data_IF_673526453550
#
_entry.id   IF_673526453550
#
_cell.length_a   1.000
_cell.length_b   1.000
_cell.length_c   1.000
_cell.angle_alpha   90.00
_cell.angle_beta   90.00
_cell.angle_gamma   90.00
#
_symmetry.space_group_name_H-M   'P 1'
#
loop_
_entity.id
_entity.type
_entity.pdbx_description
1 polymer ?
#
# COMPACT_ATOMS: atom_id res chain seq x y z
N UNK A 1 0.53 26.58 -0.19
CA UNK A 1 1.89 25.62 -0.05
C UNK A 1 2.15 24.42 0.40
N UNK A 2 2.26 23.05 -0.58
CA UNK A 2 1.99 21.67 -0.12
C UNK A 2 3.13 21.13 0.25
N UNK A 3 3.34 21.11 1.47
CA UNK A 3 4.14 19.91 1.87
C UNK A 3 3.67 18.24 1.47
N UNK A 4 4.29 18.14 0.61
CA UNK A 4 4.24 16.85 0.32
C UNK A 4 5.25 16.42 1.24
N UNK A 5 5.02 15.37 2.14
CA UNK A 5 5.81 14.51 2.66
C UNK A 5 6.21 13.10 2.64
N UNK A 6 6.88 12.66 2.35
CA UNK A 6 7.46 10.86 2.74
C UNK A 6 6.36 10.05 1.89
N UNK A 7 6.45 9.39 0.63
CA UNK A 7 6.04 8.32 0.45
C UNK A 7 6.89 7.17 0.68
N UNK A 8 6.48 6.31 2.27
CA UNK A 8 7.38 5.39 1.97
C UNK A 8 6.77 3.86 1.56
N UNK A 9 7.60 3.39 0.96
CA UNK A 9 7.29 2.14 0.33
C UNK A 9 7.26 1.43 1.17
N UNK A 10 5.43 1.04 1.79
CA UNK A 10 4.67 0.00 2.89
C UNK A 10 5.31 -1.47 1.71
N UNK A 11 6.54 -2.12 1.93
CA UNK A 11 6.33 -3.52 1.88
C UNK A 11 6.24 -3.89 3.07
N UNK A 12 5.39 -5.22 2.76
CA UNK A 12 5.14 -5.67 3.96
C UNK A 12 5.61 -7.06 3.93
N UNK A 13 7.24 -7.48 4.25
CA UNK A 13 7.81 -8.80 4.10
C UNK A 13 6.48 -10.00 4.64
N UNK A 14 6.66 -10.89 3.51
CA UNK A 14 5.97 -12.20 3.85
C UNK A 14 7.13 -12.85 4.46
N UNK A 15 7.18 -13.56 6.25
CA UNK A 15 8.37 -14.26 6.72
C UNK A 15 8.59 -15.67 5.67
N UNK A 16 10.02 -16.07 5.76
CA UNK A 16 10.43 -17.57 5.13
C UNK A 16 9.51 -18.45 5.87
N UNK A 17 9.83 -19.42 4.93
CA UNK A 17 9.36 -21.61 5.48
C UNK A 17 10.33 -21.30 6.33
N UNK A 18 10.01 -22.12 7.64
CA UNK A 18 10.76 -23.39 8.59
C UNK A 18 10.99 -24.75 7.96
N UNK A 19 11.75 -25.55 7.96
CA UNK A 19 12.21 -27.19 7.41
C UNK A 19 11.10 -27.56 8.65
N UNK A 20 10.27 -28.47 7.81
CA UNK A 20 9.41 -29.44 8.42
C UNK A 20 9.89 -30.89 9.31
N UNK A 21 9.48 -31.43 10.67
CA UNK A 21 9.85 -32.41 10.97
C UNK A 21 8.82 -33.45 11.31
N UNK A 22 9.13 -34.52 11.23
CA UNK A 22 8.25 -35.71 10.90
C UNK A 22 8.18 -36.19 11.98
N UNK A 23 6.76 -36.43 12.49
CA UNK A 23 6.84 -37.54 14.03
C UNK A 23 5.44 -38.32 13.67
N UNK A 24 5.49 -39.64 13.56
CA UNK A 24 4.14 -40.69 13.56
C UNK A 24 4.26 -41.18 14.68
N UNK A 25 2.58 -41.13 15.27
CA UNK A 25 2.36 -42.45 16.03
C UNK A 25 0.72 -42.88 15.84
N UNK A 26 0.51 -43.45 15.45
CA UNK A 26 -1.18 -43.92 15.43
C UNK A 26 -1.97 -44.09 16.51
N UNK A 27 -3.55 -44.34 16.36
CA UNK A 27 -4.04 -44.89 17.14
C UNK A 27 -5.69 -44.35 16.92
N UNK A 28 -6.60 -45.64 16.88
CA UNK A 28 -7.90 -46.19 17.08
C UNK A 28 -8.98 -44.82 16.33
N UNK A 29 -9.94 -45.63 15.83
CA UNK A 29 -10.93 -44.96 14.66
C UNK A 29 -12.55 -44.70 16.04
N UNK A 30 -12.05 -43.23 16.34
CA UNK A 30 -13.90 -43.03 16.46
C UNK A 30 -13.85 -42.02 15.12
N UNK A 31 -15.39 -42.03 14.90
CA UNK A 31 -15.19 -41.23 13.25
C UNK A 31 -14.82 -39.63 13.46
N UNK A 32 -13.61 -39.65 12.30
CA UNK A 32 -12.40 -39.09 12.15
C UNK A 32 -12.77 -37.26 12.47
N UNK A 33 -12.65 -37.15 13.44
CA UNK A 33 -12.74 -35.84 14.25
C UNK A 33 -11.83 -35.12 13.38
N UNK A 34 -11.64 -34.10 12.41
CA UNK A 34 -11.45 -33.76 11.33
C UNK A 34 -9.98 -32.70 12.35
N UNK A 35 -9.31 -32.98 11.57
CA UNK A 35 -7.86 -32.07 12.23
C UNK A 35 -8.18 -30.34 12.32
N UNK A 36 -7.06 -29.73 13.36
CA UNK A 36 -7.46 -28.54 13.54
C UNK A 36 -7.12 -27.63 12.22
N UNK A 37 -6.28 -28.32 11.51
CA UNK A 37 -6.40 -27.21 10.22
C UNK A 37 -7.31 -27.49 9.21
N UNK A 38 -7.86 -28.60 8.77
CA UNK A 38 -8.51 -29.49 7.78
C UNK A 38 -10.01 -28.40 8.46
N UNK A 39 -10.40 -28.39 9.88
CA UNK A 39 -11.31 -27.60 10.49
C UNK A 39 -11.61 -26.12 10.43
N UNK A 40 -10.47 -25.48 10.53
CA UNK A 40 -10.15 -24.04 10.84
C UNK A 40 -10.32 -23.69 8.75
N UNK A 41 -9.89 -24.47 7.95
CA UNK A 41 -9.57 -24.47 6.31
C UNK A 41 -11.31 -24.15 5.88
N UNK A 42 -11.84 -24.87 6.51
CA UNK A 42 -13.40 -25.04 6.05
C UNK A 42 -14.13 -23.93 6.64
N UNK A 43 -13.74 -24.26 7.43
CA UNK A 43 -14.85 -22.59 8.37
C UNK A 43 -14.30 -21.27 7.41
N UNK A 44 -12.91 -20.85 7.38
CA UNK A 44 -12.64 -20.06 6.66
C UNK A 44 -13.49 -20.15 5.22
N UNK A 45 -13.24 -21.06 4.44
CA UNK A 45 -13.82 -21.31 2.98
C UNK A 45 -15.37 -20.84 3.37
N UNK A 46 -15.99 -21.46 3.73
CA UNK A 46 -17.34 -21.04 4.17
C UNK A 46 -17.86 -19.31 4.55
N UNK A 47 -16.91 -19.34 5.30
CA UNK A 47 -16.89 -17.71 5.49
C UNK A 47 -16.63 -16.57 4.15
N UNK A 48 -15.30 -17.22 4.07
CA UNK A 48 -15.59 -16.22 2.23
C UNK A 48 -16.49 -16.49 1.32
N UNK A 49 -16.87 -17.80 1.17
CA UNK A 49 -18.21 -17.69 0.47
C UNK A 49 -19.85 -17.01 0.83
N UNK A 50 -19.94 -16.87 2.21
CA UNK A 50 -20.86 -16.05 2.70
C UNK A 50 -20.75 -15.05 2.61
N UNK A 51 -19.23 -14.12 2.61
CA UNK A 51 -19.05 -12.60 2.73
C UNK A 51 -19.93 -12.36 1.20
N UNK A 52 -19.28 -13.12 -0.03
CA UNK A 52 -19.43 -12.91 -1.48
C UNK A 52 -20.94 -13.30 -1.82
N UNK A 53 -21.94 -14.14 -1.12
CA UNK A 53 -23.42 -14.79 -1.29
C UNK A 53 -24.40 -13.40 -0.40
N UNK A 54 -23.34 -12.39 0.42
CA UNK A 54 -24.08 -11.50 1.31
C UNK A 54 -24.68 -12.26 2.50
N UNK A 55 -24.67 -13.57 2.77
CA UNK A 55 -25.29 -14.40 3.59
C UNK A 55 -24.21 -13.96 5.29
N UNK A 56 -25.38 -13.21 6.11
CA UNK A 56 -25.28 -13.05 7.72
C UNK A 56 -24.97 -14.35 8.06
N UNK A 57 -25.96 -14.85 8.21
CA UNK A 57 -26.20 -16.35 8.82
C UNK A 57 -24.46 -17.16 9.01
N UNK A 58 -24.83 -17.52 7.38
CA UNK A 58 -23.17 -18.47 7.00
C UNK A 58 -21.98 -17.96 7.63
N UNK A 59 -21.87 -16.53 7.81
CA UNK A 59 -20.00 -15.82 7.83
C UNK A 59 -20.52 -15.90 9.41
N UNK A 60 -22.21 -15.93 10.37
CA UNK A 60 -21.10 -16.08 11.72
C UNK A 60 -21.72 -17.36 12.23
N UNK A 61 -22.03 -18.10 11.55
CA UNK A 61 -21.97 -19.32 12.01
C UNK A 61 -20.47 -20.11 11.99
N UNK A 62 -19.91 -19.46 11.70
CA UNK A 62 -18.31 -20.15 11.57
C UNK A 62 -17.84 -19.23 13.02
N UNK A 63 -18.59 -18.70 13.89
CA UNK A 63 -17.89 -18.08 15.28
C UNK A 63 -18.90 -18.75 16.60
N UNK A 64 -17.89 -18.86 17.32
CA UNK A 64 -18.44 -19.39 18.81
C UNK A 64 -19.24 -18.13 19.48
N UNK A 65 -20.93 -18.54 19.60
CA UNK A 65 -21.49 -17.62 19.83
C UNK A 65 -21.86 -17.36 21.40
N UNK A 66 -20.84 -18.27 22.13
CA UNK A 66 -20.46 -18.25 23.86
C UNK A 66 -19.66 -17.14 23.53
N UNK A 67 -18.99 -16.47 22.70
CA UNK A 67 -17.87 -15.44 22.67
C UNK A 67 -18.49 -14.19 21.96
N UNK A 68 -19.53 -13.32 23.18
CA UNK A 68 -20.63 -12.92 22.94
C UNK A 68 -20.13 -11.17 22.22
N UNK A 69 -19.01 -11.07 22.82
CA UNK A 69 -18.34 -10.02 22.13
C UNK A 69 -17.50 -9.50 20.93
N UNK A 70 -17.23 -10.95 20.56
CA UNK A 70 -16.52 -11.12 19.38
C UNK A 70 -17.44 -11.17 18.51
N UNK A 71 -18.57 -12.17 18.78
CA UNK A 71 -19.81 -12.41 17.95
C UNK A 71 -20.53 -10.98 17.17
N UNK A 72 -20.83 -9.54 18.56
CA UNK A 72 -21.17 -9.14 17.85
C UNK A 72 -20.39 -7.99 17.23
N UNK A 73 -19.03 -8.03 17.11
CA UNK A 73 -17.92 -7.10 16.45
C UNK A 73 -18.00 -7.95 15.12
N UNK A 74 -17.79 -9.68 14.95
CA UNK A 74 -18.11 -9.91 13.72
C UNK A 74 -19.31 -9.73 12.67
N UNK A 75 -20.78 -9.63 13.55
CA UNK A 75 -22.06 -9.04 13.14
C UNK A 75 -21.86 -7.48 12.41
N UNK A 76 -21.13 -6.91 13.12
CA UNK A 76 -20.85 -5.34 12.76
C UNK A 76 -19.70 -5.88 10.95
N UNK A 77 -18.71 -6.21 11.39
CA UNK A 77 -17.86 -6.42 10.47
C UNK A 77 -18.51 -7.28 9.33
N UNK A 78 -19.10 -7.96 8.99
CA UNK A 78 -20.01 -8.52 8.11
C UNK A 78 -20.48 -7.17 7.55
N UNK A 79 -21.65 -6.38 8.22
CA UNK A 79 -22.59 -5.48 7.69
C UNK A 79 -21.51 -4.15 6.56
N UNK A 80 -20.24 -4.21 7.01
CA UNK A 80 -19.17 -3.32 6.42
C UNK A 80 -19.14 -3.58 4.89
N UNK A 81 -18.54 -5.46 5.37
CA UNK A 81 -17.58 -6.26 4.67
C UNK A 81 -18.31 -6.15 3.25
N UNK A 82 -19.84 -6.04 3.29
CA UNK A 82 -21.08 -6.80 2.33
C UNK A 82 -21.04 -4.72 1.93
N UNK A 83 -20.88 -3.81 2.14
CA UNK A 83 -21.15 -2.44 1.19
C UNK A 83 -19.88 -2.20 0.36
N UNK A 84 -18.76 -3.33 0.07
CA UNK A 84 -17.69 -3.16 -0.74
C UNK A 84 -17.63 -4.10 -1.85
N UNK A 85 -17.88 -3.83 -3.01
CA UNK A 85 -17.86 -4.74 -4.03
C UNK A 85 -16.75 -5.78 -4.68
N UNK A 86 -16.83 -6.76 -3.77
CA UNK A 86 -15.84 -7.78 -4.47
C UNK A 86 -16.10 -8.29 -5.63
N UNK A 87 -15.32 -8.89 -6.28
CA UNK A 87 -14.63 -10.05 -7.40
C UNK A 87 -15.12 -11.46 -6.76
N UNK A 88 -13.94 -11.49 -5.66
CA UNK A 88 -13.90 -12.54 -5.09
C UNK A 88 -12.98 -12.34 -3.78
N UNK A 89 -13.02 -13.34 -2.90
CA UNK A 89 -12.70 -13.16 -1.48
C UNK A 89 -12.32 -14.41 -0.75
N UNK A 90 -11.08 -15.19 -0.44
CA UNK A 90 -10.84 -15.72 0.02
C UNK A 90 -10.19 -16.03 1.19
N UNK A 91 -9.69 -17.23 1.81
CA UNK A 91 -8.89 -17.04 3.01
C UNK A 91 -7.96 -18.36 2.30
N UNK A 92 -6.88 -18.76 3.08
CA UNK A 92 -5.99 -19.65 3.30
C UNK A 92 -4.92 -19.61 4.47
N UNK A 93 -4.74 -20.86 4.45
CA UNK A 93 -4.27 -20.73 5.60
C UNK A 93 -2.62 -20.38 5.58
N UNK A 94 -1.44 -20.13 5.60
CA UNK A 94 -0.24 -19.74 5.34
C UNK A 94 0.71 -20.90 5.48
N UNK A 95 0.82 -21.37 6.73
CA UNK A 95 1.28 -22.32 7.28
C UNK A 95 0.32 -23.62 7.96
N UNK A 96 0.06 -24.29 7.83
CA UNK A 96 -1.13 -25.21 8.33
C UNK A 96 -0.59 -25.97 9.13
N UNK A 97 0.83 -26.29 9.63
CA UNK A 97 1.33 -27.04 10.05
C UNK A 97 1.81 -26.34 11.49
N UNK A 98 1.96 -24.70 11.45
CA UNK A 98 2.15 -23.74 12.32
C UNK A 98 0.85 -23.68 13.35
N UNK A 99 1.14 -23.55 14.86
CA UNK A 99 0.40 -23.04 15.65
C UNK A 99 1.24 -21.96 16.56
N UNK A 100 0.63 -20.88 16.32
CA UNK A 100 0.72 -19.68 17.03
C UNK A 100 0.89 -19.63 18.33
N UNK A 101 0.09 -20.11 18.96
CA UNK A 101 -0.63 -20.41 20.30
C UNK A 101 0.52 -20.43 21.86
N UNK A 102 0.41 -19.62 22.32
CA UNK A 102 1.41 -19.33 22.83
C UNK A 102 0.97 -20.24 24.54
N UNK A 103 2.14 -20.60 24.97
CA UNK A 103 1.53 -21.42 26.47
C UNK A 103 1.13 -20.86 27.30
N UNK A 104 0.79 -19.47 27.32
CA UNK A 104 -0.07 -18.59 28.09
C UNK A 104 -1.27 -18.31 27.57
N UNK A 105 -1.24 -18.68 26.27
CA UNK A 105 -2.80 -18.20 25.26
C UNK A 105 -3.58 -19.96 25.70
N UNK A 106 -2.92 -20.67 25.45
CA UNK A 106 -3.17 -22.23 26.03
C UNK A 106 -4.00 -22.22 27.51
N UNK A 107 -3.07 -21.72 28.57
CA UNK A 107 -3.47 -21.70 30.24
C UNK A 107 -4.93 -21.28 29.99
N UNK A 108 -4.79 -19.60 29.32
CA UNK A 108 -6.11 -18.69 29.34
C UNK A 108 -7.64 -19.72 28.76
N UNK A 109 -7.08 -20.52 28.15
CA UNK A 109 -8.56 -21.37 27.18
C UNK A 109 -8.53 -22.79 28.42
N UNK A 110 -7.81 -23.20 29.11
CA UNK A 110 -8.17 -24.19 29.75
C UNK A 110 -7.33 -25.55 29.25
N UNK A 111 -9.11 -26.04 29.81
CA UNK A 111 -8.72 -27.64 28.76
C UNK A 111 -9.36 -27.85 27.34
N UNK A 112 -10.20 -26.62 26.59
CA UNK A 112 -10.14 -26.37 25.39
C UNK A 112 -8.97 -26.42 24.77
N UNK A 113 -9.29 -27.24 23.26
CA UNK A 113 -8.22 -27.39 22.27
C UNK A 113 -8.56 -26.14 21.62
N UNK A 114 -7.58 -25.49 21.18
CA UNK A 114 -6.88 -24.27 20.52
C UNK A 114 -6.27 -24.22 19.35
N UNK A 115 -6.30 -23.88 18.48
CA UNK A 115 -5.13 -23.98 16.88
C UNK A 115 -5.58 -22.34 16.53
N UNK A 116 -4.09 -21.68 16.39
CA UNK A 116 -3.91 -20.36 15.92
C UNK A 116 -2.70 -20.23 14.90
N UNK A 117 -3.37 -20.57 13.74
CA UNK A 117 -2.40 -20.21 12.98
C UNK A 117 -2.23 -18.56 12.08
N UNK A 118 -1.22 -18.46 11.15
CA UNK A 118 -1.70 -17.41 9.98
C UNK A 118 -2.65 -17.66 9.44
N UNK A 119 -3.04 -17.21 8.77
CA UNK A 119 -4.49 -17.26 8.10
C UNK A 119 -4.01 -15.49 7.02
N UNK A 120 -4.62 -15.72 5.99
CA UNK A 120 -4.01 -14.67 4.66
C UNK A 120 -5.35 -14.48 4.22
N UNK A 121 -5.99 -13.37 4.07
CA UNK A 121 -7.55 -13.02 3.01
C UNK A 121 -6.75 -12.44 1.63
N UNK A 122 -7.03 -13.12 0.79
CA UNK A 122 -7.18 -12.64 -0.35
C UNK A 122 -8.36 -12.43 -1.18
N UNK A 123 -8.26 -10.99 -1.80
CA UNK A 123 -9.41 -10.16 -1.86
C UNK A 123 -9.07 -9.55 -3.42
N UNK A 124 -10.62 -9.32 -4.39
CA UNK A 124 -10.27 -8.19 -5.18
C UNK A 124 -11.65 -7.38 -5.38
N UNK A 125 -11.76 -6.16 -5.74
CA UNK A 125 -12.60 -5.22 -6.15
C UNK A 125 -12.94 -5.46 -7.52
N UNK A 126 -14.34 -5.75 -7.24
CA UNK A 126 -14.75 -6.09 -9.27
C UNK A 126 -14.71 -4.74 -10.01
N UNK A 127 -14.01 -4.86 -10.68
CA UNK A 127 -14.22 -4.35 -12.07
C UNK A 127 -12.47 -3.24 -11.79
N UNK A 128 -11.82 -3.32 -10.57
CA UNK A 128 -10.87 -2.59 -9.87
C UNK A 128 -9.60 -2.89 -10.19
N UNK A 129 -9.48 -4.05 -9.52
CA UNK A 129 -7.92 -4.96 -9.16
C UNK A 129 -7.99 -5.35 -10.17
N UNK A 130 -6.96 -5.59 -10.64
CA UNK A 130 -5.87 -6.93 -11.58
C UNK A 130 -5.63 -7.82 -10.65
N UNK A 131 -5.06 -7.53 -9.74
CA UNK A 131 -4.48 -8.41 -8.80
C UNK A 131 -4.98 -8.60 -7.57
N UNK A 132 -4.82 -9.73 -6.85
CA UNK A 132 -5.17 -9.68 -5.53
C UNK A 132 -4.19 -9.03 -4.43
N UNK A 133 -5.50 -8.31 -3.17
CA UNK A 133 -4.67 -7.61 -2.00
C UNK A 133 -4.59 -8.92 -1.36
N UNK A 134 -3.57 -9.11 -0.66
CA UNK A 134 -3.14 -9.65 0.94
C UNK A 134 -3.23 -9.10 1.54
N UNK A 135 -4.11 -9.87 2.84
CA UNK A 135 -4.27 -9.12 4.22
C UNK A 135 -4.26 -10.28 5.21
N UNK A 136 -3.39 -10.11 6.13
CA UNK A 136 -2.94 -11.89 7.21
C UNK A 136 -3.93 -10.59 8.82
N UNK A 137 -4.26 -12.41 9.13
CA UNK A 137 -4.91 -12.46 10.12
C UNK A 137 -4.50 -13.18 10.90
N UNK A 138 -4.95 -13.19 12.61
CA UNK A 138 -4.80 -14.13 13.32
C UNK A 138 -5.70 -15.06 14.46
N UNK A 139 -6.44 -15.38 13.81
CA UNK A 139 -7.80 -16.30 14.00
C UNK A 139 -7.63 -17.34 15.01
N UNK A 140 -8.00 -17.42 16.41
CA UNK A 140 -8.02 -17.99 17.24
C UNK A 140 -9.40 -19.48 17.51
N UNK A 141 -8.85 -20.52 16.94
CA UNK A 141 -9.86 -21.52 16.95
C UNK A 141 -10.21 -22.40 18.00
N UNK A 142 -11.35 -22.32 18.00
CA UNK A 142 -11.67 -23.33 19.74
C UNK A 142 -12.36 -24.79 19.11
N UNK A 143 -11.70 -25.87 20.01
CA UNK A 143 -12.89 -27.23 19.90
C UNK A 143 -14.10 -26.99 20.96
N UNK A 144 -15.27 -27.04 20.51
CA UNK A 144 -16.25 -26.98 21.02
C UNK A 144 -17.40 -28.35 20.81
N UNK A 145 -18.10 -28.72 21.86
CA UNK A 145 -19.24 -29.37 21.37
C UNK A 145 -19.74 -29.93 20.06
N UNK A 146 -19.63 -28.60 19.55
CA UNK A 146 -20.44 -28.92 18.49
C UNK A 146 -19.51 -29.03 17.16
N UNK A 147 -17.54 -29.19 17.15
CA UNK A 147 -16.81 -28.78 16.07
C UNK A 147 -15.67 -27.28 16.65
N UNK A 148 -15.43 -27.34 15.41
CA UNK A 148 -14.34 -26.11 15.26
C UNK A 148 -15.00 -24.89 15.23
N UNK A 149 -14.93 -23.58 15.71
CA UNK A 149 -15.00 -22.35 15.39
C UNK A 149 -14.50 -21.20 15.92
N UNK A 150 -14.35 -20.37 15.44
CA UNK A 150 -13.35 -18.82 15.12
C UNK A 150 -14.11 -18.45 16.82
N UNK A 151 -12.81 -18.36 17.77
CA UNK A 151 -13.27 -17.95 19.11
C UNK A 151 -12.45 -16.32 19.37
N UNK A 152 -11.82 -15.87 18.75
CA UNK A 152 -10.91 -14.28 18.71
C UNK A 152 -9.99 -14.12 17.65
N UNK A 153 -10.03 -13.11 17.30
CA UNK A 153 -8.93 -12.89 16.62
C UNK A 153 -8.04 -11.62 17.24
N UNK A 154 -6.30 -11.69 16.73
CA UNK A 154 -5.52 -10.81 17.20
C UNK A 154 -4.57 -11.11 18.67
N UNK A 155 -5.03 -12.41 18.69
CA UNK A 155 -4.33 -13.04 20.20
C UNK A 155 -3.02 -13.51 19.74
N UNK A 156 -1.97 -13.41 18.50
CA UNK A 156 -0.80 -14.22 18.05
C UNK A 156 0.67 -13.56 18.89
N UNK A 157 0.30 -12.21 19.26
CA UNK A 157 0.74 -11.34 19.86
C UNK A 157 1.98 -11.79 21.16
N UNK A 158 3.25 -11.79 20.77
CA UNK A 158 3.80 -10.76 20.28
C UNK A 158 4.09 -11.40 18.70
N UNK A 159 3.88 -12.48 18.25
CA UNK A 159 4.25 -13.45 17.38
C UNK A 159 4.08 -12.78 15.85
N UNK A 160 2.76 -12.35 16.26
CA UNK A 160 2.31 -11.73 14.59
C UNK A 160 0.91 -10.73 15.21
N UNK A 161 0.87 -9.39 13.87
CA UNK A 161 -0.79 -8.87 14.23
C UNK A 161 -0.65 -8.57 13.67
N UNK A 162 -2.62 -8.18 13.57
CA UNK A 162 -3.58 -8.33 12.09
C UNK A 162 -2.94 -7.69 11.51
N UNK A 163 -3.14 -6.95 9.98
CA UNK A 163 -3.29 -6.28 8.96
C UNK A 163 -4.88 -5.79 9.75
N UNK A 164 -4.74 -4.09 8.68
CA UNK A 164 -6.38 -3.26 9.17
C UNK A 164 -6.76 -3.04 7.65
N UNK A 165 -7.84 -3.30 8.05
CA UNK A 165 -8.25 -3.14 6.57
C UNK A 165 -9.43 -1.91 6.96
N UNK A 166 -10.00 -1.07 5.60
CA UNK A 166 -10.94 0.18 5.88
C UNK A 166 -12.48 -0.44 6.92
N UNK A 167 -12.97 -1.86 6.38
CA UNK A 167 -14.13 -2.39 7.10
C UNK A 167 -14.22 -2.64 8.08
N UNK A 168 -12.84 -2.99 8.73
CA UNK A 168 -12.77 -2.64 10.05
C UNK A 168 -13.25 -1.84 11.37
N UNK A 169 -12.97 -0.58 10.90
CA UNK A 169 -13.60 0.63 11.33
C UNK A 169 -14.61 1.07 11.55
N UNK A 170 -15.93 0.72 10.40
CA UNK A 170 -17.18 1.18 10.29
C UNK A 170 -17.91 0.90 9.28
N UNK A 171 -19.01 1.66 9.22
CA UNK A 171 -19.39 1.50 8.12
C UNK A 171 -19.21 2.54 6.60
N UNK A 172 -19.15 1.78 5.38
CA UNK A 172 -18.66 2.08 4.17
C UNK A 172 -19.37 2.57 3.29
N UNK A 173 -19.06 3.56 2.42
CA UNK A 173 -19.96 3.74 1.22
C UNK A 173 -18.48 4.23 0.32
N UNK A 174 -19.28 3.89 -1.20
CA UNK A 174 -18.27 3.95 -2.64
C UNK A 174 -18.73 4.73 -3.37
N UNK A 175 -17.45 5.34 -4.05
CA UNK A 175 -18.41 6.37 -5.42
C UNK A 175 -17.15 6.05 -6.29
N UNK A 176 -17.70 5.25 -7.66
CA UNK A 176 -16.87 4.74 -8.71
C UNK A 176 -17.02 5.18 -10.06
N UNK A 177 -16.25 5.26 -10.81
CA UNK A 177 -15.89 5.34 -12.57
C UNK A 177 -15.62 3.84 -12.65
N UNK A 178 -15.58 3.77 -13.91
CA UNK A 178 -15.20 2.69 -14.71
C UNK A 178 -14.02 2.45 -14.55
N UNK A 179 -12.76 3.34 -13.78
CA UNK A 179 -11.40 3.24 -13.72
C UNK A 179 -10.95 3.36 -12.03
N UNK A 180 -11.34 3.82 -11.34
CA UNK A 180 -11.92 4.52 -9.77
C UNK A 180 -12.45 3.80 -9.70
N UNK A 181 -12.20 3.29 -8.05
CA UNK A 181 -13.15 3.09 -6.69
C UNK A 181 -12.17 3.75 -5.89
N UNK A 182 -13.22 5.00 -5.05
CA UNK A 182 -13.60 5.38 -3.81
C UNK A 182 -14.01 4.74 -2.91
N UNK A 183 -13.19 4.31 -1.67
CA UNK A 183 -13.90 3.49 -0.37
C UNK A 183 -13.94 4.31 0.56
N UNK A 184 -14.99 4.86 1.35
CA UNK A 184 -14.78 6.03 2.26
C UNK A 184 -15.69 5.77 3.41
N UNK A 185 -16.03 6.14 4.36
CA UNK A 185 -16.59 6.65 5.36
C UNK A 185 -17.27 7.61 5.38
N UNK A 186 -19.03 7.79 5.61
CA UNK A 186 -20.13 8.20 5.26
C UNK A 186 -19.55 9.67 5.40
N UNK A 187 -18.77 10.03 6.43
CA UNK A 187 -18.32 11.41 7.29
C UNK A 187 -17.22 12.01 6.39
N UNK A 188 -16.81 11.34 4.99
CA UNK A 188 -15.79 11.75 4.42
C UNK A 188 -16.27 12.26 2.66
N UNK A 189 -17.86 12.14 2.51
CA UNK A 189 -18.07 11.87 1.01
C UNK A 189 -18.00 13.36 0.13
N UNK A 190 -18.28 14.30 0.51
CA UNK A 190 -17.20 15.58 -0.31
C UNK A 190 -15.92 15.59 -0.41
N UNK A 191 -14.91 15.13 0.87
CA UNK A 191 -13.69 14.69 -0.05
C UNK A 191 -13.36 13.50 -1.20
N UNK A 192 -14.68 12.38 -1.06
CA UNK A 192 -13.85 10.96 -1.39
C UNK A 192 -14.65 11.19 -2.86
N UNK A 193 -15.40 12.40 -2.95
CA UNK A 193 -16.04 12.87 -4.19
C UNK A 193 -15.15 13.97 -5.13
N UNK A 194 -14.63 14.72 -4.55
CA UNK A 194 -13.53 15.28 -4.83
C UNK A 194 -12.04 14.51 -5.40
N UNK A 195 -11.41 13.18 -4.50
CA UNK A 195 -10.82 12.41 -5.29
C UNK A 195 -11.02 11.65 -6.05
N UNK A 196 -12.31 11.90 -6.35
CA UNK A 196 -12.50 10.60 -7.46
C UNK A 196 -12.36 11.64 -8.75
N UNK A 197 -12.87 12.78 -8.64
CA UNK A 197 -12.53 13.47 -10.13
C UNK A 197 -11.09 14.46 -9.89
N UNK A 198 -10.34 14.17 -9.16
CA UNK A 198 -9.25 14.15 -9.09
C UNK A 198 -8.12 12.99 -10.08
N UNK A 199 -8.49 11.82 -9.12
CA UNK A 199 -8.17 10.83 -10.20
C UNK A 199 -8.60 10.71 -12.03
N UNK A 200 -9.53 10.51 -11.89
CA UNK A 200 -10.41 10.81 -13.19
C UNK A 200 -9.30 11.84 -13.78
N UNK A 201 -8.80 12.91 -13.97
CA UNK A 201 -8.23 14.25 -14.52
C UNK A 201 -6.86 12.96 -14.38
N UNK A 202 -6.18 12.56 -12.96
CA UNK A 202 -4.71 12.17 -13.49
C UNK A 202 -4.57 11.25 -13.97
N UNK A 203 -5.28 10.15 -14.70
CA UNK A 203 -4.76 9.12 -15.92
C UNK A 203 -4.11 10.25 -17.18
N UNK A 204 -4.87 10.91 -17.70
CA UNK A 204 -4.19 11.53 -18.80
C UNK A 204 -2.91 12.35 -18.53
N UNK A 205 -2.95 13.22 -17.31
CA UNK A 205 -1.45 13.32 -17.15
C UNK A 205 -0.30 12.59 -16.98
N UNK A 206 -0.81 11.54 -16.53
CA UNK A 206 0.06 10.18 -15.86
C UNK A 206 0.44 9.63 -17.45
N UNK A 207 -0.37 9.33 -18.64
CA UNK A 207 -0.40 9.04 -20.16
C UNK A 207 0.29 9.52 -20.59
N UNK A 208 0.48 11.23 -20.60
CA UNK A 208 1.38 12.24 -21.12
C UNK A 208 2.92 11.80 -20.37
N UNK A 209 3.51 11.23 -19.28
CA UNK A 209 4.33 11.69 -19.00
C UNK A 209 4.65 9.97 -18.72
N UNK A 210 4.30 8.80 -18.94
CA UNK A 210 4.66 7.33 -18.64
C UNK A 210 4.05 6.58 -19.72
N UNK A 211 4.56 5.99 -20.78
CA UNK A 211 4.15 5.17 -21.79
C UNK A 211 4.31 3.39 -21.05
N UNK A 212 4.70 3.21 -19.92
CA UNK A 212 4.83 1.55 -19.47
C UNK A 212 3.62 1.63 -18.82
N UNK A 213 3.30 0.17 -19.33
CA UNK A 213 1.93 -0.82 -19.05
C UNK A 213 2.01 -0.45 -17.39
N UNK A 214 -0.05 -0.06 -17.56
CA UNK A 214 -0.33 -0.20 -16.10
C UNK A 214 -1.55 -0.47 -16.15
N UNK A 215 -2.22 -0.76 -14.94
CA UNK A 215 -3.84 -1.09 -15.26
C UNK A 215 -4.74 0.14 -15.53
N UNK A 216 -4.62 1.00 -15.57
CA UNK A 216 -5.31 2.08 -15.70
C UNK A 216 -6.37 2.35 -14.60
N UNK A 217 -6.18 1.55 -13.83
CA UNK A 217 -7.26 1.93 -12.52
C UNK A 217 -6.49 1.98 -11.09
N UNK A 218 -7.43 2.43 -10.42
CA UNK A 218 -7.31 2.60 -8.93
C UNK A 218 -7.91 2.56 -8.08
N UNK A 219 -7.90 2.55 -6.52
CA UNK A 219 -8.50 2.29 -5.59
C UNK A 219 -7.51 3.03 -4.73
N UNK A 220 -8.83 3.52 -3.87
CA UNK A 220 -8.53 4.88 -2.81
C UNK A 220 -9.54 4.58 -1.94
N UNK A 221 -8.75 4.65 -0.65
CA UNK A 221 -9.32 4.65 0.62
C UNK A 221 -9.28 5.80 1.31
N UNK A 222 -10.53 6.52 1.78
CA UNK A 222 -10.45 7.51 2.58
C UNK A 222 -10.77 6.98 4.11
N UNK A 223 -9.82 7.03 4.99
CA UNK A 223 -10.32 6.28 6.11
C UNK A 223 -10.77 7.92 7.05
N UNK A 224 -11.15 7.35 8.40
CA UNK A 224 -11.93 8.43 9.33
C UNK A 224 -10.77 9.63 9.44
N UNK A 225 -9.71 8.91 9.93
CA UNK A 225 -8.34 9.92 10.29
C UNK A 225 -7.35 9.54 10.25
N UNK A 226 -6.04 10.48 10.59
CA UNK A 226 -4.88 10.06 10.11
C UNK A 226 -4.36 8.29 10.89
N UNK A 227 -5.12 8.42 12.14
CA UNK A 227 -4.92 7.29 12.79
C UNK A 227 -4.87 5.77 12.23
N UNK A 228 -6.45 5.69 11.49
CA UNK A 228 -6.70 4.86 10.65
C UNK A 228 -5.90 4.67 9.51
N UNK A 229 -5.30 5.69 9.02
CA UNK A 229 -4.77 5.98 7.60
C UNK A 229 -3.43 5.36 7.54
N UNK A 230 -2.59 5.54 9.34
CA UNK A 230 -1.52 4.86 9.71
C UNK A 230 -1.70 3.31 9.38
N UNK A 231 -3.12 2.72 10.21
CA UNK A 231 -2.96 1.40 10.29
C UNK A 231 -3.27 0.82 8.97
N UNK A 232 -4.03 1.30 8.16
CA UNK A 232 -4.21 0.73 6.97
C UNK A 232 -2.48 0.28 6.13
N UNK A 233 -1.87 1.17 6.88
CA UNK A 233 -0.55 1.24 5.64
C UNK A 233 1.00 0.63 6.62
N UNK A 234 0.22 -0.41 7.50
CA UNK A 234 1.15 -0.97 8.68
C UNK A 234 1.88 -0.48 9.59
N UNK A 235 0.99 0.48 10.34
CA UNK A 235 1.81 1.54 11.47
C UNK A 235 2.51 2.61 11.10
N UNK A 236 2.71 2.78 9.59
CA UNK A 236 3.82 4.23 9.16
C UNK A 236 3.49 5.06 9.84
N UNK A 237 4.38 6.23 10.02
CA UNK A 237 3.86 7.17 10.75
C UNK A 237 3.48 8.62 9.30
N UNK A 238 1.68 8.83 9.34
CA UNK A 238 1.80 9.54 8.52
C UNK A 238 1.35 11.33 8.81
N UNK A 239 2.19 12.18 9.55
CA UNK A 239 1.71 13.24 10.26
C UNK A 239 1.74 14.31 9.45
N UNK A 240 2.97 14.00 8.51
CA UNK A 240 3.17 14.88 7.61
C UNK A 240 2.95 14.49 6.19
N UNK A 241 2.86 13.38 5.71
CA UNK A 241 2.10 12.62 4.63
C UNK A 241 0.43 13.09 4.31
N UNK A 242 0.47 13.46 2.99
CA UNK A 242 -1.19 13.96 2.28
C UNK A 242 -1.82 12.43 1.98
N UNK A 243 -1.56 11.47 1.29
CA UNK A 243 -1.52 10.01 0.68
C UNK A 243 -0.35 9.81 0.84
N UNK A 244 -0.97 7.77 0.72
CA UNK A 244 0.04 6.90 -0.03
C UNK A 244 -0.11 6.03 -1.06
N UNK A 245 0.90 5.85 -1.57
CA UNK A 245 0.21 4.59 -2.61
C UNK A 245 1.16 3.11 -1.67
N UNK A 246 -0.08 2.19 -1.46
CA UNK A 246 0.50 1.72 -0.72
C UNK A 246 0.14 -0.08 -1.61
N UNK A 247 1.17 -1.43 -1.56
CA UNK A 247 0.80 -2.21 -1.78
C UNK A 247 1.25 -3.70 -1.45
N UNK A 248 0.36 -4.90 -1.55
CA UNK A 248 0.85 -6.44 -1.21
C UNK A 248 2.22 -6.64 -2.17
N UNK A 249 2.89 -7.36 -1.54
CA UNK A 249 4.17 -7.86 -2.15
C UNK A 249 4.05 -9.42 -1.76
N UNK A 250 4.03 -10.38 -2.76
CA UNK A 250 3.50 -11.71 -2.31
C UNK A 250 5.35 -12.19 -2.73
N UNK A 251 6.08 -12.66 -1.80
CA UNK A 251 7.18 -13.07 -1.96
C UNK A 251 7.56 -14.58 -2.44
N UNK A 252 8.83 -14.69 -3.38
CA UNK A 252 8.93 -15.58 -4.17
C UNK A 252 10.16 -15.22 -5.10
N UNK A 253 10.77 -15.90 -5.87
CA UNK A 253 11.61 -16.05 -6.30
C UNK A 253 11.99 -14.68 -7.26
N UNK A 254 10.91 -14.20 -7.93
CA UNK A 254 10.91 -12.62 -8.10
C UNK A 254 9.82 -12.24 -7.18
N UNK A 255 9.78 -11.01 -6.51
CA UNK A 255 8.65 -10.32 -5.72
C UNK A 255 7.53 -9.88 -7.02
N UNK A 256 6.46 -10.07 -6.01
CA UNK A 256 5.17 -9.96 -7.24
C UNK A 256 4.49 -8.37 -6.44
N UNK A 257 4.02 -7.32 -7.24
CA UNK A 257 3.65 -6.45 -6.12
C UNK A 257 2.18 -6.30 -7.04
N UNK A 258 1.19 -6.71 -5.67
CA UNK A 258 -0.16 -7.47 -5.52
C UNK A 258 -1.04 -5.50 -4.78
N UNK A 259 -1.75 -5.67 -5.59
CA UNK A 259 -2.97 -4.93 -5.27
C UNK A 259 -2.76 -3.77 -4.83
N UNK A 260 -2.74 -2.03 -6.04
CA UNK A 260 -2.04 -1.20 -5.04
C UNK A 260 -3.69 -0.42 -4.48
N UNK A 261 -3.33 0.55 -3.73
CA UNK A 261 -4.19 1.28 -2.65
C UNK A 261 -3.40 2.61 -2.61
N UNK A 262 -4.41 3.74 -2.77
CA UNK A 262 -3.82 4.95 -2.53
C UNK A 262 -4.75 5.34 -0.85
N UNK A 263 -3.67 5.73 0.02
CA UNK A 263 -4.44 5.85 1.16
C UNK A 263 -4.87 7.34 2.06
N UNK A 264 -5.10 7.56 1.99
CA UNK A 264 -4.93 9.15 1.91
C UNK A 264 -5.39 9.70 3.73
N UNK A 265 -4.46 10.68 3.94
CA UNK A 265 -4.52 11.09 5.38
C UNK A 265 -4.93 12.40 5.33
N UNK A 266 -6.90 11.96 5.86
CA UNK A 266 -7.71 12.55 5.60
C UNK A 266 -7.93 14.22 6.33
N UNK A 267 -6.72 13.96 7.86
CA UNK A 267 -6.22 15.21 8.41
C UNK A 267 -5.45 16.42 7.96
N UNK A 268 -5.01 15.54 7.02
CA UNK A 268 -3.64 16.12 6.72
C UNK A 268 -4.49 17.30 4.95
N UNK A 269 -5.38 16.14 4.60
CA UNK A 269 -6.07 17.30 3.59
C UNK A 269 -7.24 17.63 3.62
N UNK A 270 -7.86 18.03 4.56
CA UNK A 270 -9.37 18.21 4.97
C UNK A 270 -9.28 19.63 3.81
N UNK A 271 -8.23 20.57 4.10
CA UNK A 271 -8.57 21.60 3.55
C UNK A 271 -7.52 22.41 2.04
N UNK A 272 -7.23 21.15 1.65
CA UNK A 272 -6.91 21.47 0.42
C UNK A 272 -7.82 21.80 -0.73
N UNK A 273 -7.51 22.70 -1.76
CA UNK A 273 -8.14 22.98 -2.48
C UNK A 273 -7.82 22.33 -3.55
N UNK A 274 -8.84 22.22 -5.05
CA UNK A 274 -9.07 20.80 -5.86
C UNK A 274 -7.63 20.95 -6.82
N UNK A 275 -6.68 22.36 -6.75
CA UNK A 275 -5.45 22.23 -7.35
C UNK A 275 -4.49 21.51 -6.41
N UNK A 276 -4.45 21.35 -5.40
CA UNK A 276 -3.68 20.67 -4.30
C UNK A 276 -4.18 19.21 -4.28
N UNK A 277 -5.23 18.85 -4.25
CA UNK A 277 -5.92 17.52 -4.41
C UNK A 277 -5.44 16.76 -5.53
N UNK A 278 -5.51 17.85 -7.16
CA UNK A 278 -4.74 16.97 -7.61
C UNK A 278 -3.72 16.92 -7.93
N UNK A 279 -3.01 17.44 -7.39
CA UNK A 279 -1.44 17.19 -7.18
C UNK A 279 -0.90 16.05 -6.78
N UNK A 280 -1.72 16.17 -5.39
CA UNK A 280 -1.59 14.37 -4.58
C UNK A 280 -2.05 13.66 -5.47
N UNK A 281 -3.23 13.95 -5.50
CA UNK A 281 -3.85 12.18 -6.30
C UNK A 281 -3.18 12.09 -7.38
N UNK A 282 -2.29 12.65 -8.16
CA UNK A 282 -1.29 12.41 -9.31
C UNK A 282 -0.23 11.62 -8.96
N UNK A 283 0.23 12.68 -8.27
CA UNK A 283 1.34 12.05 -7.29
C UNK A 283 1.40 10.64 -7.01
N UNK A 284 0.41 10.38 -6.59
CA UNK A 284 0.36 8.83 -5.70
C UNK A 284 -0.20 7.86 -6.72
N UNK A 285 -0.75 8.22 -7.44
CA UNK A 285 -1.44 7.40 -9.06
C UNK A 285 -0.16 6.96 -9.80
N UNK A 286 0.79 8.15 -10.08
CA UNK A 286 2.08 7.91 -10.56
C UNK A 286 3.02 6.56 -9.97
N UNK A 287 3.10 6.95 -8.68
CA UNK A 287 3.43 5.26 -8.18
C UNK A 287 3.11 4.08 -8.79
N UNK A 288 1.38 4.19 -8.51
CA UNK A 288 0.77 2.90 -8.93
C UNK A 288 1.03 2.72 -10.41
N UNK A 289 1.55 3.46 -11.10
CA UNK A 289 1.54 3.17 -12.69
C UNK A 289 3.32 2.66 -12.79
N UNK A 290 4.02 3.69 -11.85
CA UNK A 290 5.48 3.00 -12.92
C UNK A 290 5.51 1.92 -11.31
N UNK A 291 4.75 1.51 -10.42
CA UNK A 291 5.39 0.62 -9.48
C UNK A 291 5.70 -0.99 -10.16
N UNK A 292 5.40 -1.39 -11.45
CA UNK A 292 5.56 -2.71 -11.98
C UNK A 292 7.05 -2.75 -12.35
N UNK A 293 7.92 -1.87 -12.03
CA UNK A 293 9.49 -1.79 -12.74
C UNK A 293 9.89 -2.45 -11.25
N UNK A 294 9.44 -2.97 -10.06
CA UNK A 294 10.18 -3.10 -8.72
C UNK A 294 10.13 -1.69 -8.21
N UNK A 295 10.99 -2.10 -6.68
CA UNK A 295 11.58 -1.02 -5.83
C UNK A 295 12.91 -0.68 -5.49
N UNK A 296 13.53 -0.88 -6.52
CA UNK A 296 15.32 -0.53 -6.62
C UNK A 296 15.39 0.32 -7.10
N UNK A 297 14.53 1.65 -7.42
CA UNK A 297 14.42 2.87 -8.22
C UNK A 297 15.17 3.89 -7.17
N UNK A 298 16.82 4.71 -7.17
CA UNK A 298 16.75 5.68 -6.12
C UNK A 298 15.24 6.87 -6.15
N UNK A 299 15.06 7.22 -4.58
CA UNK A 299 14.42 7.96 -3.91
C UNK A 299 14.21 9.21 -4.94
N UNK A 300 15.03 10.04 -4.94
CA UNK A 300 14.89 11.32 -6.12
C UNK A 300 14.25 11.00 -7.68
N UNK A 301 14.36 9.52 -7.84
CA UNK A 301 13.69 9.47 -9.16
C UNK A 301 12.04 9.03 -9.14
N UNK A 302 12.18 8.43 -8.20
CA UNK A 302 10.79 7.71 -7.98
C UNK A 302 9.89 9.16 -7.37
N UNK A 303 10.45 9.59 -6.44
CA UNK A 303 9.22 11.06 -5.92
C UNK A 303 9.35 11.70 -6.92
N UNK A 304 10.86 12.08 -7.46
CA UNK A 304 10.67 13.14 -8.84
C UNK A 304 10.28 13.14 -10.04
N UNK A 305 10.09 11.89 -10.41
CA UNK A 305 8.83 11.16 -11.91
C UNK A 305 7.65 11.65 -10.81
N UNK A 306 6.93 11.66 -9.98
CA UNK A 306 5.94 11.31 -9.46
C UNK A 306 5.52 13.17 -9.28
N UNK A 307 6.09 13.96 -8.47
CA UNK A 307 6.09 15.54 -8.81
C UNK A 307 5.82 15.94 -9.93
N UNK A 308 7.06 15.53 -10.86
CA UNK A 308 7.62 15.78 -12.20
C UNK A 308 6.05 15.91 -13.19
N UNK A 309 5.59 14.80 -13.37
CA UNK A 309 3.93 14.21 -13.74
C UNK A 309 2.61 14.66 -13.07
N UNK A 310 2.49 15.28 -11.98
CA UNK A 310 1.84 15.90 -10.92
C UNK A 310 1.95 17.47 -11.37
N UNK A 311 2.50 18.15 -11.30
CA UNK A 311 2.97 19.55 -11.32
C UNK A 311 3.26 19.69 -13.15
N UNK A 312 3.70 19.06 -13.92
CA UNK A 312 3.89 19.10 -15.12
C UNK A 312 2.94 20.00 -15.83
N UNK A 313 1.11 19.89 -15.73
CA UNK A 313 0.20 21.31 -15.91
C UNK A 313 0.20 22.52 -15.79
N UNK A 314 1.16 22.23 -14.34
CA UNK A 314 1.23 24.23 -14.05
C UNK A 314 2.08 24.69 -14.53
N UNK A 315 1.55 25.75 -15.26
CA UNK A 315 2.24 26.70 -15.87
C UNK A 315 2.78 28.03 -15.30
N UNK A 316 3.29 27.78 -14.11
CA UNK A 316 4.25 28.51 -13.28
C UNK A 316 5.37 28.54 -12.97
N UNK A 317 6.19 29.30 -12.45
CA UNK A 317 7.57 29.58 -13.01
C UNK A 317 8.16 28.46 -11.84
N UNK A 318 9.46 27.89 -12.07
CA UNK A 318 10.07 27.36 -10.93
C UNK A 318 10.26 27.75 -8.79
N UNK A 319 10.28 28.78 -9.15
CA UNK A 319 10.36 29.36 -7.77
C UNK A 319 8.42 29.30 -7.14
N UNK A 320 7.49 29.35 -8.21
CA UNK A 320 6.56 29.03 -7.25
C UNK A 320 6.25 27.34 -7.01
N UNK A 321 6.65 26.52 -8.08
CA UNK A 321 6.49 25.14 -8.26
C UNK A 321 7.25 24.44 -7.49
N UNK A 322 8.60 24.68 -7.15
CA UNK A 322 9.38 24.35 -6.13
C UNK A 322 9.94 25.29 -5.18
N UNK A 323 9.43 25.92 -4.46
CA UNK A 323 9.85 27.22 -3.21
C UNK A 323 10.56 26.81 -2.19
N UNK A 324 10.85 25.24 -2.21
CA UNK A 324 12.07 25.24 -1.15
C UNK A 324 13.13 24.72 -1.53
N UNK A 325 13.28 24.40 -2.97
CA UNK A 325 14.85 24.84 -3.88
C UNK A 325 14.93 26.53 -3.90
N UNK A 326 13.74 27.07 -4.45
CA UNK A 326 14.03 28.62 -4.59
C UNK A 326 14.77 29.21 -3.80
N UNK A 327 14.26 29.01 -2.44
CA UNK A 327 14.73 29.32 -1.10
C UNK A 327 16.38 29.32 -0.80
N UNK A 328 17.02 27.86 -1.13
CA UNK A 328 17.98 26.98 -0.90
C UNK A 328 18.91 27.84 -1.53
N UNK A 329 18.29 28.00 -3.71
CA UNK A 329 19.18 28.46 -4.05
C UNK A 329 19.72 30.28 -3.69
N UNK A 330 18.42 30.86 -3.41
CA UNK A 330 18.56 32.67 -2.85
C UNK A 330 19.37 32.24 -1.70
N UNK A 331 19.63 31.20 -0.71
CA UNK A 331 20.30 31.48 0.30
C UNK A 331 21.98 30.58 0.18
N UNK A 332 22.08 30.73 -0.95
CA UNK A 332 23.99 30.03 -1.33
C UNK A 332 23.98 28.82 -0.99
N UNK A 333 23.16 27.99 -0.60
CA UNK A 333 23.13 26.70 0.12
C UNK A 333 22.63 25.41 -0.48
N UNK A 334 22.74 26.02 -2.35
CA UNK A 334 22.32 24.49 -3.60
C UNK A 334 23.79 24.18 -3.75
N UNK A 335 24.15 23.46 -3.79
CA UNK A 335 25.25 22.65 -3.82
C UNK A 335 25.06 21.47 -5.37
N UNK A 336 23.95 21.64 -5.91
CA UNK A 336 23.74 20.74 -7.45
C UNK A 336 23.66 19.62 -7.83
N UNK A 337 23.70 18.94 -6.27
CA UNK A 337 23.57 17.37 -5.78
C UNK A 337 22.15 16.79 -5.76
N UNK A 338 22.54 15.09 -6.77
CA UNK A 338 20.64 14.80 -6.50
C UNK A 338 20.49 14.29 -4.88
N UNK A 339 19.55 14.32 -4.04
CA UNK A 339 19.26 14.14 -2.69
C UNK A 339 19.33 12.50 -2.76
N UNK A 340 20.14 12.34 -1.18
CA UNK A 340 20.13 11.31 -0.88
C UNK A 340 18.62 10.40 -0.81
N UNK A 341 18.35 9.11 -0.54
CA UNK A 341 17.22 8.73 0.46
C UNK A 341 16.91 9.18 1.42
N UNK A 342 18.20 9.20 2.36
CA UNK A 342 17.83 9.80 3.74
C UNK A 342 17.24 11.30 3.56
N UNK A 343 17.50 12.11 2.68
CA UNK A 343 17.41 13.30 2.65
C UNK A 343 15.53 13.70 2.63
N UNK A 344 15.16 12.47 2.18
CA UNK A 344 13.42 12.41 1.76
C UNK A 344 12.49 11.74 3.22
N UNK A 345 13.49 11.29 4.21
CA UNK A 345 13.16 10.79 5.36
C UNK A 345 13.25 11.75 6.73
N UNK A 346 14.36 12.85 6.56
CA UNK A 346 14.55 13.98 7.37
C UNK A 346 13.56 14.92 7.43
N UNK A 347 12.94 15.26 8.56
CA UNK A 347 12.21 16.09 8.61
C UNK A 347 11.93 18.00 8.47
N UNK A 348 13.54 18.20 8.12
CA UNK A 348 13.67 19.57 8.07
C UNK A 348 14.09 19.69 6.82
N UNK A 349 14.72 18.56 5.87
CA UNK A 349 14.79 18.79 4.64
C UNK A 349 13.75 18.04 3.25
N UNK A 350 13.11 17.53 3.82
CA UNK A 350 12.19 16.57 2.77
C UNK A 350 11.74 17.43 1.42
N UNK A 351 11.11 18.42 1.81
CA UNK A 351 10.87 19.35 1.08
C UNK A 351 11.45 19.91 -0.38
N UNK A 352 13.48 20.43 0.24
CA UNK A 352 13.69 20.81 -0.84
C UNK A 352 14.16 19.20 -1.05
N UNK A 353 14.57 17.93 -0.95
CA UNK A 353 14.76 16.68 -1.40
C UNK A 353 13.46 17.02 -2.83
N UNK A 354 12.43 16.55 -2.11
CA UNK A 354 11.21 16.24 -3.25
C UNK A 354 11.17 17.88 -4.68
N UNK A 355 11.93 19.01 -4.39
CA UNK A 355 12.02 20.07 -5.04
C UNK A 355 13.26 20.00 -6.19
N UNK A 356 14.10 19.63 -5.41
CA UNK A 356 15.28 19.00 -6.27
C UNK A 356 15.26 17.97 -7.14
N UNK A 357 14.50 16.72 -6.64
CA UNK A 357 14.17 15.33 -7.72
C UNK A 357 13.02 15.56 -8.68
N UNK A 358 11.94 16.70 -8.38
CA UNK A 358 11.31 17.00 -9.50
C UNK A 358 11.61 17.84 -10.31
N UNK A 359 12.66 19.16 -10.05
CA UNK A 359 13.38 19.96 -10.89
C UNK A 359 14.55 18.95 -11.64
N UNK A 360 14.95 18.24 -11.06
CA UNK A 360 15.86 16.87 -12.15
C UNK A 360 14.69 16.50 -12.75
N UNK A 361 13.75 15.54 -13.07
CA UNK A 361 13.20 15.32 -13.60
C UNK A 361 12.61 16.27 -14.63
N UNK A 362 12.16 17.17 -13.87
CA UNK A 362 12.04 18.39 -14.90
C UNK A 362 12.65 19.02 -16.19
N UNK A 363 14.01 19.24 -15.70
CA UNK A 363 15.46 19.21 -16.64
C UNK A 363 15.52 17.91 -17.27
N UNK A 364 15.84 17.07 -17.17
CA UNK A 364 15.61 15.77 -18.38
C UNK A 364 14.88 16.06 -19.03
N UNK A 365 13.52 16.20 -18.89
CA UNK A 365 12.46 16.19 -19.80
C UNK A 365 12.71 16.94 -20.55
N UNK A 366 13.03 18.91 -20.47
CA UNK A 366 12.84 19.55 -20.83
C UNK A 366 14.26 19.48 -22.23
N UNK A 367 15.00 19.22 -21.82
CA UNK A 367 16.84 19.38 -22.28
C UNK A 367 16.72 18.20 -23.33
N UNK A 368 16.38 17.08 -22.65
CA UNK A 368 16.47 15.17 -23.79
C UNK A 368 15.16 14.49 -24.09
N UNK A 369 14.01 15.25 -23.72
CA UNK A 369 12.32 14.93 -23.52
C UNK A 369 12.00 13.48 -22.85
N UNK A 370 10.87 13.41 -23.07
CA UNK A 370 10.44 12.53 -21.60
C UNK A 370 10.12 11.40 -22.04
N UNK A 371 10.71 10.70 -23.34
CA UNK A 371 11.35 9.29 -23.42
C UNK A 371 12.54 9.22 -22.89
N UNK A 372 13.77 10.04 -22.96
CA UNK A 372 14.53 10.37 -22.35
C UNK A 372 14.41 9.92 -20.58
N UNK A 373 13.90 10.46 -20.03
CA UNK A 373 13.32 10.73 -18.77
C UNK A 373 13.12 9.24 -18.39
N UNK A 374 11.87 8.83 -19.39
CA UNK A 374 11.24 7.27 -18.71
C UNK A 374 12.38 6.46 -19.29
N UNK A 375 13.10 6.33 -20.37
CA UNK A 375 14.34 5.47 -20.09
C UNK A 375 15.52 5.63 -19.13
N UNK A 376 15.93 6.44 -18.55
CA UNK A 376 16.52 6.30 -17.08
C UNK A 376 15.44 6.35 -16.14
N UNK A 377 14.59 6.44 -15.69
CA UNK A 377 13.56 5.88 -14.90
C UNK A 377 13.74 4.05 -15.06
N UNK A 378 13.33 3.76 -15.97
CA UNK A 378 13.17 2.23 -16.45
C UNK A 378 14.78 1.74 -16.38
N UNK A 379 15.93 1.95 -16.58
CA UNK A 379 17.69 1.60 -16.78
C UNK A 379 18.08 1.60 -14.83
N UNK A 380 17.25 2.45 -13.80
CA UNK A 380 17.81 2.59 -12.59
C UNK A 380 16.69 1.42 -11.95
N UNK A 381 15.55 1.48 -12.72
CA UNK A 381 14.75 0.46 -11.84
C UNK A 381 15.31 -1.07 -11.82
N UNK A 382 14.74 -2.30 -10.83
CA UNK A 382 14.89 -3.34 -10.85
C UNK A 382 14.89 -3.61 -9.34
N UNK A 383 15.15 -4.68 -9.05
CA UNK A 383 14.75 -5.33 -7.66
C UNK A 383 15.55 -5.04 -6.24
N UNK A 384 16.70 -4.44 -7.00
CA UNK A 384 18.04 -4.14 -6.37
C UNK A 384 18.15 -2.49 -6.58
N UNK A 385 18.59 -1.55 -5.90
CA UNK A 385 19.32 -0.69 -5.79
C UNK A 385 20.38 -0.37 -6.39
N UNK A 386 20.94 0.62 -7.67
CA UNK A 386 22.07 0.37 -8.36
C UNK A 386 22.75 0.99 -7.63
N UNK A 387 24.01 0.72 -7.03
CA UNK A 387 25.16 1.57 -6.50
C UNK A 387 25.75 2.63 -7.29
N UNK A 388 26.20 3.60 -6.98
CA UNK A 388 27.50 4.90 -7.82
C UNK A 388 27.68 4.68 -9.35
N UNK A 389 28.43 3.44 -9.22
CA UNK A 389 29.08 3.13 -10.79
C UNK A 389 28.04 2.87 -11.63
N UNK A 390 27.01 1.98 -11.01
CA UNK A 390 25.79 1.37 -12.13
C UNK A 390 24.77 2.58 -12.61
N UNK A 391 24.62 3.31 -11.45
CA UNK A 391 23.64 4.95 -12.07
C UNK A 391 24.66 5.45 -12.81
N UNK A 392 25.77 6.00 -12.43
CA UNK A 392 26.79 6.41 -13.61
C UNK A 392 26.77 5.79 -15.28
N UNK A 393 26.96 4.64 -15.37
CA UNK A 393 26.82 3.77 -16.76
C UNK A 393 25.23 3.83 -16.99
N UNK A 394 24.23 3.88 -15.99
CA UNK A 394 23.27 4.12 -16.97
C UNK A 394 22.81 5.48 -17.40
N UNK A 395 23.47 6.89 -16.42
CA UNK A 395 23.28 7.85 -16.81
C UNK A 395 24.31 8.47 -18.09
N UNK A 396 25.26 7.63 -18.52
CA UNK A 396 25.88 7.79 -19.59
C UNK A 396 25.30 6.84 -20.71
N UNK A 397 24.55 5.90 -20.56
CA UNK A 397 23.99 5.15 -21.45
C UNK A 397 22.61 5.73 -22.08
N UNK A 398 21.86 6.80 -21.25
CA UNK A 398 20.47 7.02 -21.08
C UNK A 398 20.62 8.40 -21.78
N UNK A 399 21.90 9.40 -21.41
CA UNK A 399 21.66 10.93 -21.15
C UNK A 399 23.13 11.26 -22.29
N UNK A 400 24.07 10.31 -22.20
CA UNK A 400 25.22 10.38 -23.37
C UNK A 400 26.42 11.23 -22.14
N UNK A 401 26.19 11.24 -20.72
CA UNK A 401 27.05 11.96 -19.75
C UNK A 401 27.19 11.52 -18.57
N UNK A 402 28.27 11.49 -17.75
CA UNK A 402 27.87 10.55 -16.58
C UNK A 402 27.17 11.23 -15.10
N UNK A 403 27.07 10.90 -14.11
CA UNK A 403 26.07 11.45 -13.68
C UNK A 403 26.69 12.46 -12.60
N UNK A 404 27.84 12.62 -12.10
CA UNK A 404 28.32 14.17 -12.04
C UNK A 404 28.37 15.27 -13.14
N UNK A 405 28.29 14.77 -14.39
CA UNK A 405 28.29 16.17 -15.18
C UNK A 405 26.56 16.45 -15.33
N UNK A 406 25.50 15.36 -15.02
CA UNK A 406 24.23 15.63 -15.52
C UNK A 406 23.92 16.45 -14.19
N UNK A 407 24.47 16.08 -13.06
CA UNK A 407 24.25 16.77 -11.87
C UNK A 407 24.65 18.45 -12.19
N UNK A 408 25.74 19.05 -12.64
CA UNK A 408 26.30 19.97 -13.17
C UNK A 408 26.09 20.99 -14.03
N UNK A 409 25.35 20.10 -14.84
CA UNK A 409 24.45 20.44 -16.01
C UNK A 409 22.83 21.25 -15.50
N UNK A 410 22.32 20.05 -14.64
CA UNK A 410 21.36 20.49 -13.89
C UNK A 410 21.10 21.47 -12.95
N UNK A 411 22.31 21.61 -12.45
CA UNK A 411 22.48 22.76 -11.42
C UNK A 411 22.50 24.17 -12.24
N UNK A 412 23.57 24.31 -13.29
CA UNK A 412 23.72 25.45 -14.22
C UNK A 412 22.13 25.56 -14.34
N UNK A 413 21.23 24.76 -15.18
CA UNK A 413 19.75 25.22 -15.33
C UNK A 413 19.22 25.94 -14.40
N UNK A 414 18.82 25.04 -13.10
CA UNK A 414 18.75 25.39 -12.11
C UNK A 414 18.38 27.03 -11.45
N UNK A 415 19.63 27.16 -11.76
CA UNK A 415 20.82 28.65 -11.45
C UNK A 415 20.00 29.66 -12.21
N UNK A 416 19.89 29.25 -13.93
CA UNK A 416 18.95 29.99 -15.09
C UNK A 416 17.43 30.28 -14.67
N UNK A 417 16.65 29.34 -14.04
CA UNK A 417 15.55 29.46 -14.14
C UNK A 417 15.05 30.37 -12.20
N UNK A 418 15.71 30.42 -11.80
CA UNK A 418 15.51 31.02 -10.34
C UNK A 418 16.62 32.55 -10.84
#
# INVERSE_FOLDING_TARGET
>A
MVALLLVGLVARPNGAPAPARRSVAGRAATAPQLTPQVAAARLLSARARAILAHDKAGFLAAIDRRRTAFYLSQSRLFDNLVTVPFQDFNYRLVDPQDDLASPTLRRRYGTTRIYLPETEARYRFKGHDGSPVLSRFFYTFEQTPIGWRIAAQGEAKPVGVDDVEIWDNGPLRTAVTQRTLVVYHPGNRLLAERMLRAAERAYAQIDASWSGPWEHRVVILVPHDQNEAQRLVGGTNLSKVAAVASSSIEAGPVERVLGNRVVVNTSNIANYDNLNLQVVTTHEMTHVATRTLGSGEPLYLVEGFADYTALRPIAQPLSVTRPALARKVAQGRFDGLLPSDDSFRASTDAAVAYDEASSFCLWVATTFGNPRLQALFRALGGSQKPNLVQQDAHFQQVLGMPLRTAEARWAAWVQRQL
#
